data_IF_348436005021
#
_entry.id   IF_348436005021
#
_cell.length_a   1.000
_cell.length_b   1.000
_cell.length_c   1.000
_cell.angle_alpha   90.00
_cell.angle_beta   90.00
_cell.angle_gamma   90.00
#
_symmetry.space_group_name_H-M   'P 1'
#
loop_
_entity.id
_entity.type
_entity.pdbx_description
1 polymer ?
#
# COMPACT_ATOMS: atom_id res chain seq x y z
N UNK A 1 -34.73 81.28 -116.20
CA UNK A 1 -34.41 80.11 -117.01
C UNK A 1 -32.85 79.89 -116.43
N UNK A 2 -32.94 79.22 -115.56
CA UNK A 2 -32.47 77.77 -115.87
C UNK A 2 -31.16 77.42 -116.32
N UNK A 3 -30.07 77.62 -115.06
CA UNK A 3 -28.25 77.51 -115.35
C UNK A 3 -27.88 76.67 -114.02
N UNK A 4 -28.27 76.93 -112.56
CA UNK A 4 -27.29 77.49 -111.82
C UNK A 4 -27.40 76.13 -110.17
N UNK A 5 -28.96 75.66 -110.46
CA UNK A 5 -29.59 74.73 -109.66
C UNK A 5 -29.62 73.38 -110.13
N UNK A 6 -28.92 72.60 -111.19
CA UNK A 6 -28.33 71.65 -111.62
C UNK A 6 -26.96 71.13 -111.28
N UNK A 7 -25.48 72.06 -110.97
CA UNK A 7 -24.71 71.65 -110.42
C UNK A 7 -24.32 71.69 -108.55
N UNK A 8 -25.39 72.12 -107.40
CA UNK A 8 -25.51 71.57 -106.59
C UNK A 8 -26.14 70.82 -106.11
N UNK A 9 -27.10 70.26 -106.95
CA UNK A 9 -27.65 68.67 -107.27
C UNK A 9 -26.79 67.54 -107.23
N UNK A 10 -26.01 67.42 -108.55
CA UNK A 10 -24.77 66.87 -108.73
C UNK A 10 -23.38 66.57 -107.57
N UNK A 11 -23.23 67.91 -106.86
CA UNK A 11 -22.35 67.35 -106.00
C UNK A 11 -23.16 66.60 -104.43
N UNK A 12 -24.53 67.21 -104.25
CA UNK A 12 -24.88 66.34 -103.27
C UNK A 12 -25.62 64.73 -103.45
N UNK A 13 -25.29 64.74 -104.87
CA UNK A 13 -25.70 62.61 -105.15
C UNK A 13 -24.32 61.61 -105.56
N UNK A 14 -23.13 62.49 -105.06
CA UNK A 14 -21.98 61.92 -104.60
C UNK A 14 -21.81 61.09 -103.51
N UNK A 15 -22.69 59.73 -103.62
CA UNK A 15 -21.96 58.89 -102.61
C UNK A 15 -20.99 58.17 -102.73
N UNK A 16 -19.97 58.72 -101.65
CA UNK A 16 -18.44 58.22 -101.28
C UNK A 16 -18.88 56.95 -100.73
N UNK A 17 -19.18 55.58 -101.39
CA UNK A 17 -18.91 54.76 -100.74
C UNK A 17 -17.31 54.64 -99.97
N UNK A 18 -17.34 54.57 -98.69
CA UNK A 18 -16.08 53.99 -97.68
C UNK A 18 -16.72 52.82 -97.21
N UNK A 19 -16.26 51.53 -97.87
CA UNK A 19 -15.97 50.42 -97.07
C UNK A 19 -15.45 50.59 -96.09
N UNK A 20 -15.09 50.47 -94.77
CA UNK A 20 -14.41 50.17 -93.76
C UNK A 20 -14.13 48.67 -93.81
N UNK A 21 -13.80 47.75 -94.38
CA UNK A 21 -13.46 46.31 -94.39
C UNK A 21 -12.66 46.43 -93.25
N UNK A 22 -13.72 46.28 -91.65
CA UNK A 22 -12.94 45.99 -90.53
C UNK A 22 -13.43 44.67 -90.73
N UNK A 23 -12.80 43.58 -91.08
CA UNK A 23 -12.85 41.70 -90.44
C UNK A 23 -12.44 41.68 -89.21
N UNK A 24 -13.52 41.26 -88.13
CA UNK A 24 -12.81 41.20 -86.74
C UNK A 24 -12.32 39.53 -87.33
N UNK A 25 -10.97 39.68 -87.26
CA UNK A 25 -10.37 38.43 -86.75
C UNK A 25 -10.61 38.21 -85.00
N UNK A 26 -11.75 37.76 -85.21
CA UNK A 26 -11.88 36.21 -83.84
C UNK A 26 -10.80 35.48 -83.12
N UNK A 27 -9.34 36.16 -83.48
CA UNK A 27 -8.83 35.47 -82.42
C UNK A 27 -8.98 34.02 -81.18
N UNK A 28 -9.82 33.06 -82.00
CA UNK A 28 -9.83 31.86 -80.82
C UNK A 28 -8.63 32.37 -79.95
N UNK A 29 -8.44 32.78 -78.77
CA UNK A 29 -7.69 32.92 -78.08
C UNK A 29 -7.62 31.57 -77.43
N UNK A 30 -7.13 30.58 -77.50
CA UNK A 30 -7.12 29.26 -76.66
C UNK A 30 -6.57 29.84 -75.71
N UNK A 31 -7.22 30.61 -74.43
CA UNK A 31 -6.22 30.61 -73.27
C UNK A 31 -5.61 29.43 -72.60
N UNK A 32 -4.38 29.33 -73.16
CA UNK A 32 -3.19 27.90 -72.05
C UNK A 32 -3.81 28.12 -70.82
N UNK A 33 -4.63 27.16 -70.19
CA UNK A 33 -5.10 27.00 -68.30
C UNK A 33 -4.20 26.07 -68.44
N UNK A 34 -2.73 25.86 -69.00
CA UNK A 34 -2.18 24.54 -68.10
C UNK A 34 -1.14 25.34 -67.20
N UNK A 35 -0.63 26.39 -67.40
CA UNK A 35 0.28 26.85 -65.90
C UNK A 35 -0.80 27.24 -64.86
N UNK A 36 -2.25 27.62 -64.93
CA UNK A 36 -3.33 27.40 -63.91
C UNK A 36 -3.88 26.67 -63.20
N UNK A 37 -3.71 25.46 -64.22
CA UNK A 37 -3.67 23.88 -63.76
C UNK A 37 -2.53 23.31 -62.95
N UNK A 38 -1.34 23.24 -63.69
CA UNK A 38 -0.30 23.62 -62.76
C UNK A 38 0.09 24.33 -61.71
N UNK A 39 -0.36 24.80 -61.66
CA UNK A 39 -0.77 26.45 -59.98
C UNK A 39 -1.85 25.71 -59.42
N UNK A 40 -2.91 24.93 -60.05
CA UNK A 40 -4.10 24.49 -59.21
C UNK A 40 -3.39 22.83 -58.62
N UNK A 41 -2.94 22.88 -59.62
CA UNK A 41 -2.64 21.00 -58.83
C UNK A 41 -1.58 21.33 -57.77
N UNK A 42 -0.29 22.26 -58.26
CA UNK A 42 0.55 22.67 -56.79
C UNK A 42 -0.01 22.86 -55.60
N UNK A 43 -1.10 23.83 -55.54
CA UNK A 43 -1.75 24.43 -54.32
C UNK A 43 -2.78 23.33 -53.14
N UNK A 44 -2.57 21.85 -54.26
CA UNK A 44 -3.63 21.59 -53.14
C UNK A 44 -2.86 19.57 -52.99
N UNK A 45 -1.57 20.05 -53.36
CA UNK A 45 -0.58 18.61 -52.46
C UNK A 45 -0.62 18.31 -51.40
N UNK A 46 -1.55 17.87 -50.20
CA UNK A 46 -1.26 18.08 -49.03
C UNK A 46 -0.30 16.50 -48.92
N UNK A 47 1.05 16.49 -48.28
CA UNK A 47 1.75 15.70 -48.03
C UNK A 47 1.30 14.83 -47.13
N UNK A 48 1.87 13.70 -46.91
CA UNK A 48 1.94 12.73 -45.66
C UNK A 48 2.49 13.28 -44.45
N UNK A 49 2.12 13.00 -43.11
CA UNK A 49 2.50 13.64 -42.01
C UNK A 49 3.63 13.65 -41.60
N UNK A 50 4.34 14.65 -40.57
CA UNK A 50 5.67 14.00 -40.00
C UNK A 50 4.86 12.89 -38.90
N UNK A 51 5.98 12.47 -38.33
CA UNK A 51 5.97 11.41 -37.43
C UNK A 51 5.56 11.91 -35.96
N UNK A 52 4.93 11.44 -35.39
CA UNK A 52 4.37 12.81 -33.87
C UNK A 52 5.34 12.27 -32.59
N UNK A 53 5.56 12.99 -31.96
CA UNK A 53 5.95 13.06 -31.00
C UNK A 53 5.36 12.61 -29.35
N UNK A 54 5.89 11.47 -28.71
CA UNK A 54 4.68 10.99 -27.88
C UNK A 54 5.10 12.34 -26.61
N UNK A 55 4.77 12.87 -25.61
CA UNK A 55 5.18 13.45 -24.28
C UNK A 55 5.64 12.53 -23.90
N UNK A 56 6.41 13.04 -22.41
CA UNK A 56 7.08 11.80 -21.47
C UNK A 56 5.63 11.92 -20.41
N UNK A 57 5.69 10.91 -19.91
CA UNK A 57 4.58 10.10 -18.84
C UNK A 57 4.65 11.07 -17.91
N UNK A 58 3.83 11.56 -17.24
CA UNK A 58 3.27 12.97 -16.24
C UNK A 58 3.13 11.75 -15.19
N UNK A 59 3.99 12.55 -14.01
CA UNK A 59 3.93 11.25 -12.72
C UNK A 59 2.96 11.41 -12.39
N UNK A 60 2.62 10.00 -11.78
CA UNK A 60 0.65 10.32 -10.80
C UNK A 60 0.05 10.13 -12.17
N UNK A 61 -0.10 10.05 -13.33
CA UNK A 61 -1.19 9.64 -14.36
C UNK A 61 -1.77 8.85 -14.98
N UNK A 62 -0.90 7.31 -14.24
CA UNK A 62 -1.63 6.40 -14.39
C UNK A 62 -2.15 5.50 -13.35
N UNK A 63 -3.24 4.58 -13.70
CA UNK A 63 -3.63 3.57 -13.03
C UNK A 63 -3.16 2.45 -12.89
N UNK A 64 -3.50 1.34 -12.04
CA UNK A 64 -3.25 -0.12 -12.01
C UNK A 64 -3.39 -0.74 -12.97
N UNK A 65 -4.51 -0.21 -14.21
CA UNK A 65 -4.89 -0.95 -15.52
C UNK A 65 -5.03 0.02 -16.63
N UNK A 66 -4.81 1.30 -16.14
CA UNK A 66 -4.66 2.32 -17.62
C UNK A 66 -3.34 3.40 -17.41
N UNK A 67 -3.18 3.52 -18.80
CA UNK A 67 -2.24 5.14 -19.13
C UNK A 67 -2.72 5.84 -19.68
N UNK A 68 -2.86 7.33 -19.92
CA UNK A 68 -2.97 8.19 -20.61
C UNK A 68 -1.90 8.94 -21.59
N UNK A 69 -1.55 8.26 -22.64
CA UNK A 69 -0.62 8.61 -23.53
C UNK A 69 -1.01 9.91 -24.40
N UNK A 70 0.25 10.55 -24.67
CA UNK A 70 0.13 12.14 -25.30
C UNK A 70 0.73 12.28 -26.15
N UNK A 71 0.68 12.96 -27.39
CA UNK A 71 1.52 13.07 -28.40
C UNK A 71 1.17 14.65 -28.91
N UNK A 72 2.23 14.82 -29.50
CA UNK A 72 2.43 16.23 -30.44
C UNK A 72 2.51 16.39 -31.55
N UNK A 73 2.11 17.21 -32.38
CA UNK A 73 2.20 17.06 -34.16
C UNK A 73 3.58 18.35 -34.29
N UNK A 74 4.12 18.57 -35.68
CA UNK A 74 4.64 19.55 -36.14
C UNK A 74 3.49 20.55 -36.54
N UNK A 75 3.42 21.81 -36.80
CA UNK A 75 2.46 22.74 -36.47
C UNK A 75 1.54 22.68 -37.95
N UNK A 76 2.57 21.88 -38.98
CA UNK A 76 1.77 22.27 -40.27
C UNK A 76 1.21 21.19 -41.24
N UNK A 77 0.82 19.98 -39.91
CA UNK A 77 0.18 18.63 -40.63
C UNK A 77 -1.43 18.34 -40.50
N UNK A 78 -1.55 18.13 -41.80
CA UNK A 78 -2.65 17.92 -41.52
C UNK A 78 -3.00 16.26 -41.48
N UNK A 79 -3.53 15.92 -40.48
CA UNK A 79 -4.07 14.87 -39.94
C UNK A 79 -5.27 14.43 -39.87
N UNK A 80 -5.80 13.37 -39.75
CA UNK A 80 -7.52 12.37 -40.03
C UNK A 80 -7.55 11.24 -38.93
N UNK A 81 -6.63 10.68 -38.39
CA UNK A 81 -6.00 10.03 -37.06
C UNK A 81 -4.85 9.44 -37.26
N UNK A 82 -5.22 9.04 -36.31
CA UNK A 82 -3.40 8.39 -35.16
C UNK A 82 -4.05 7.24 -35.21
N UNK A 83 -2.78 5.71 -35.12
CA UNK A 83 -2.73 4.49 -34.95
C UNK A 83 -1.28 3.97 -33.99
N UNK A 84 -2.30 4.17 -32.48
CA UNK A 84 -1.64 3.97 -31.22
C UNK A 84 -1.29 2.22 -31.38
N UNK A 85 0.32 2.09 -31.24
CA UNK A 85 0.39 0.50 -31.15
C UNK A 85 1.13 0.62 -29.39
N UNK A 86 1.32 -0.38 -28.73
CA UNK A 86 1.50 -0.94 -27.27
C UNK A 86 1.93 -2.33 -27.12
N UNK A 87 3.12 -2.43 -26.45
CA UNK A 87 2.77 -4.12 -26.25
C UNK A 87 3.49 -3.73 -24.68
N UNK A 88 4.25 -5.26 -23.69
CA UNK A 88 4.22 -4.99 -22.86
C UNK A 88 6.03 -5.35 -22.84
N UNK A 89 6.70 -4.66 -22.03
CA UNK A 89 7.97 -4.61 -22.00
C UNK A 89 8.65 -5.94 -21.14
N UNK A 90 9.38 -7.05 -21.64
CA UNK A 90 9.63 -7.98 -21.24
C UNK A 90 11.49 -8.52 -21.23
N UNK A 91 11.74 -8.63 -20.05
CA UNK A 91 13.25 -9.00 -20.02
C UNK A 91 13.17 -10.57 -20.24
N UNK A 92 13.33 -11.22 -21.74
CA UNK A 92 13.34 -12.20 -22.07
C UNK A 92 13.71 -13.00 -23.87
N UNK A 93 14.46 -12.72 -24.65
CA UNK A 93 14.39 -13.61 -25.89
C UNK A 93 13.73 -12.70 -27.18
N UNK A 94 13.91 -12.57 -28.47
CA UNK A 94 13.80 -11.82 -29.46
C UNK A 94 13.61 -13.41 -30.14
N UNK A 95 11.98 -14.12 -30.10
CA UNK A 95 11.54 -14.71 -30.63
C UNK A 95 10.07 -15.34 -30.56
N UNK A 96 9.26 -14.52 -29.60
CA UNK A 96 7.93 -14.70 -29.31
C UNK A 96 6.93 -14.14 -30.33
N UNK A 97 6.09 -14.18 -31.04
CA UNK A 97 5.37 -13.89 -32.13
C UNK A 97 4.61 -12.43 -30.78
N UNK A 98 4.52 -11.87 -31.59
CA UNK A 98 4.07 -10.06 -31.04
C UNK A 98 2.95 -10.45 -31.24
N UNK A 99 2.11 -9.94 -30.07
CA UNK A 99 0.89 -9.71 -30.19
C UNK A 99 0.46 -7.94 -29.58
N UNK A 100 1.12 -7.27 -30.57
CA UNK A 100 1.08 -6.01 -30.90
C UNK A 100 -0.33 -5.16 -30.60
N UNK A 101 -0.55 -4.59 -30.13
CA UNK A 101 -2.29 -4.15 -29.71
C UNK A 101 -2.17 -2.73 -30.52
N UNK A 102 -3.10 -2.57 -31.13
CA UNK A 102 -3.23 -0.81 -31.95
C UNK A 102 -4.79 -0.47 -31.85
N UNK A 103 -4.73 0.48 -31.49
CA UNK A 103 -5.95 1.71 -31.06
C UNK A 103 -6.27 2.51 -32.24
N UNK A 104 -6.79 3.08 -33.10
CA UNK A 104 -7.07 4.28 -34.04
C UNK A 104 -7.80 5.46 -33.06
N UNK A 105 -7.13 6.99 -32.92
CA UNK A 105 -7.93 7.71 -32.33
C UNK A 105 -8.50 9.15 -33.28
N UNK A 106 -8.40 9.92 -33.16
CA UNK A 106 -8.78 11.06 -34.10
C UNK A 106 -8.14 12.30 -33.09
N UNK A 107 -7.82 12.34 -32.06
CA UNK A 107 -7.09 12.96 -30.96
C UNK A 107 -6.01 12.93 -30.62
N UNK A 108 -5.53 13.68 -29.96
CA UNK A 108 -3.57 13.72 -29.66
C UNK A 108 -3.58 12.79 -27.95
N UNK A 109 -4.19 12.45 -28.39
CA UNK A 109 -3.89 11.23 -26.65
C UNK A 109 -5.05 10.18 -27.11
N UNK A 110 -4.30 8.86 -26.45
CA UNK A 110 -5.60 7.62 -25.59
C UNK A 110 -5.19 7.61 -25.09
N UNK A 111 -6.30 6.98 -24.17
CA UNK A 111 -6.23 6.21 -22.90
C UNK A 111 -6.66 4.96 -23.20
N UNK A 112 -5.12 4.21 -22.72
CA UNK A 112 -5.47 2.41 -22.96
C UNK A 112 -5.63 2.22 -20.98
N UNK A 113 -6.66 0.90 -21.68
CA UNK A 113 -7.56 0.41 -20.28
C UNK A 113 -6.53 -1.26 -20.67
N UNK A 114 -7.36 -2.48 -19.69
CA UNK A 114 -7.14 -3.60 -19.02
C UNK A 114 -5.67 -3.97 -19.59
N UNK A 115 -4.56 -2.75 -18.48
CA UNK A 115 -3.13 -3.18 -18.57
C UNK A 115 -2.65 -3.73 -17.51
N UNK A 116 -1.77 -4.36 -16.93
CA UNK A 116 -1.01 -5.14 -15.96
C UNK A 116 -0.86 -4.19 -15.17
N UNK A 117 -1.02 -3.78 -13.91
CA UNK A 117 -0.19 -3.40 -12.67
C UNK A 117 0.99 -3.68 -12.61
N UNK A 118 1.80 -2.46 -11.77
CA UNK A 118 3.80 -2.45 -12.09
C UNK A 118 4.24 -2.98 -13.44
N UNK A 119 3.94 -2.68 -14.32
CA UNK A 119 4.50 -3.03 -15.67
C UNK A 119 4.70 -1.93 -16.75
N UNK A 120 5.68 -2.23 -17.41
CA UNK A 120 6.35 -1.50 -18.47
C UNK A 120 5.61 -1.62 -19.59
N UNK A 121 5.58 -0.47 -20.56
CA UNK A 121 4.45 -0.50 -21.85
C UNK A 121 5.25 0.04 -22.96
N UNK A 122 5.95 -0.37 -23.82
CA UNK A 122 6.56 0.26 -24.89
C UNK A 122 5.41 0.69 -25.80
N UNK A 123 5.05 2.05 -26.71
CA UNK A 123 4.41 2.71 -27.07
C UNK A 123 4.93 3.75 -28.44
N UNK A 124 4.25 3.34 -29.28
CA UNK A 124 4.27 3.46 -30.77
C UNK A 124 3.55 4.46 -31.16
N UNK A 125 3.19 5.94 -32.52
CA UNK A 125 2.19 6.17 -32.91
C UNK A 125 2.76 6.70 -34.29
N UNK A 126 1.66 6.54 -35.35
CA UNK A 126 1.63 6.96 -36.49
C UNK A 126 0.81 8.04 -36.71
N UNK A 127 0.82 8.79 -37.64
CA UNK A 127 -0.14 9.60 -38.51
C UNK A 127 -0.92 9.38 -39.42
N UNK A 128 -2.35 9.49 -39.84
CA UNK A 128 -2.49 9.19 -40.78
C UNK A 128 -3.22 10.83 -41.93
N UNK A 129 -3.24 10.64 -43.10
CA UNK A 129 -3.97 11.96 -43.84
C UNK A 129 -4.34 11.06 -45.28
N UNK A 130 -4.98 11.67 -46.02
CA UNK A 130 -5.13 11.66 -47.40
C UNK A 130 -4.29 11.07 -48.18
N UNK A 131 -2.93 11.63 -47.67
CA UNK A 131 -1.91 11.17 -48.31
C UNK A 131 -0.96 10.02 -48.45
N UNK A 132 -1.04 9.95 -46.90
CA UNK A 132 -0.66 8.76 -46.68
C UNK A 132 -0.44 8.50 -44.78
N UNK A 133 0.52 7.08 -44.65
CA UNK A 133 1.31 7.50 -43.01
C UNK A 133 2.32 7.73 -43.14
N UNK A 134 1.84 8.19 -41.64
CA UNK A 134 3.73 8.97 -41.23
C UNK A 134 4.93 7.88 -41.02
N UNK A 135 6.02 7.97 -40.80
CA UNK A 135 6.97 6.89 -39.81
C UNK A 135 6.09 7.22 -38.34
N UNK A 136 6.83 5.85 -37.56
CA UNK A 136 6.17 5.76 -36.58
C UNK A 136 7.30 6.89 -35.43
N UNK A 137 6.95 7.19 -34.14
CA UNK A 137 7.05 7.98 -33.25
C UNK A 137 8.44 7.23 -32.81
N UNK A 138 9.40 7.60 -31.89
CA UNK A 138 10.03 7.40 -31.37
C UNK A 138 9.52 6.30 -29.96
N UNK A 139 10.01 5.40 -29.80
CA UNK A 139 9.39 4.52 -28.64
C UNK A 139 9.42 5.27 -27.32
N UNK A 140 7.99 5.33 -26.86
CA UNK A 140 8.10 6.04 -25.62
C UNK A 140 7.58 4.64 -24.36
N UNK A 141 8.04 4.43 -23.57
CA UNK A 141 8.11 3.45 -22.66
C UNK A 141 7.32 4.36 -20.91
N UNK A 142 6.09 3.79 -20.86
CA UNK A 142 5.42 4.25 -19.87
C UNK A 142 4.59 3.13 -18.30
N UNK A 143 4.77 3.91 -17.38
CA UNK A 143 4.55 2.64 -16.27
C UNK A 143 3.11 2.57 -15.74
N UNK A 144 2.27 1.21 -15.33
CA UNK A 144 1.46 1.66 -14.76
C UNK A 144 1.33 1.59 -13.19
N UNK A 145 0.49 1.95 -12.40
CA UNK A 145 0.49 2.39 -11.18
C UNK A 145 0.83 0.75 -10.20
N UNK A 146 1.38 0.49 -9.13
CA UNK A 146 1.18 -0.64 -8.58
C UNK A 146 -0.42 -1.09 -7.88
N UNK A 147 -0.05 -2.72 -8.06
CA UNK A 147 -1.08 -2.95 -7.07
C UNK A 147 -1.16 -2.43 -5.69
N UNK A 148 -2.19 -2.32 -4.89
CA UNK A 148 -2.34 -1.87 -3.42
C UNK A 148 -1.26 -2.80 -2.74
N UNK A 149 -0.71 -2.62 -2.02
CA UNK A 149 -0.21 -4.08 -1.10
C UNK A 149 -1.43 -4.63 -0.10
N UNK A 150 -1.39 -5.89 0.51
CA UNK A 150 -1.76 -6.45 1.48
C UNK A 150 -1.73 -6.44 3.05
N UNK A 151 -1.99 -5.80 3.48
CA UNK A 151 -1.42 -5.49 5.10
C UNK A 151 -1.66 -6.91 5.66
N UNK A 152 -0.59 -7.36 6.55
CA UNK A 152 -0.36 -8.89 6.97
C UNK A 152 -1.10 -8.53 8.88
N UNK A 153 -2.38 -8.73 8.89
CA UNK A 153 -3.22 -8.17 10.38
C UNK A 153 -2.48 -9.18 11.38
N UNK A 154 -1.83 -10.68 11.11
CA UNK A 154 -1.32 -11.16 11.90
C UNK A 154 0.04 -10.92 12.47
N UNK A 155 0.54 -10.20 12.21
CA UNK A 155 2.14 -9.63 12.04
C UNK A 155 2.03 -8.16 12.43
N UNK A 156 0.87 -7.08 12.63
CA UNK A 156 0.38 -6.28 13.42
C UNK A 156 0.56 -6.30 15.11
N UNK A 157 1.56 -4.98 15.36
CA UNK A 157 1.61 -5.12 16.51
C UNK A 157 1.74 -3.46 16.99
N UNK A 158 0.94 -3.22 18.23
CA UNK A 158 0.47 -1.94 18.79
C UNK A 158 0.77 -1.88 20.33
N UNK A 159 1.58 -0.67 20.76
CA UNK A 159 1.14 -0.64 22.01
C UNK A 159 0.09 1.02 21.81
N UNK A 160 -0.09 2.19 22.99
CA UNK A 160 -0.43 3.27 23.24
C UNK A 160 0.17 4.44 22.47
N UNK A 161 1.30 4.22 22.17
CA UNK A 161 2.13 5.12 21.29
C UNK A 161 2.23 4.89 19.57
N UNK A 162 2.18 3.65 19.46
CA UNK A 162 2.81 3.22 18.15
C UNK A 162 2.61 2.33 17.87
N UNK A 163 2.31 1.92 16.21
CA UNK A 163 2.24 0.37 15.91
C UNK A 163 3.33 0.26 14.62
N UNK A 164 3.46 -1.03 14.43
CA UNK A 164 4.48 -1.87 13.67
C UNK A 164 3.52 -2.33 12.77
N UNK A 165 2.99 -1.80 11.40
CA UNK A 165 2.50 -2.46 10.56
C UNK A 165 3.11 -3.07 9.65
N UNK A 166 3.14 -3.98 9.13
CA UNK A 166 3.38 -5.27 8.23
C UNK A 166 2.39 -5.76 7.00
N UNK A 167 3.29 -5.48 5.74
CA UNK A 167 2.72 -5.94 4.52
C UNK A 167 2.95 -6.93 3.87
N UNK A 168 2.58 -7.31 2.67
CA UNK A 168 3.30 -7.78 1.46
C UNK A 168 2.99 -7.05 0.49
N UNK A 169 4.17 -6.80 -0.50
CA UNK A 169 3.86 -6.08 -1.65
C UNK A 169 2.62 -6.54 -2.76
N UNK A 170 2.45 -7.82 -2.53
CA UNK A 170 1.61 -8.74 -3.64
C UNK A 170 1.84 -7.88 -5.17
N UNK A 171 3.23 -7.26 -5.42
CA UNK A 171 3.74 -7.44 -6.94
C UNK A 171 4.86 -7.78 -7.59
N UNK A 172 4.96 -8.34 -8.47
CA UNK A 172 5.61 -9.24 -9.21
C UNK A 172 7.21 -8.50 -9.04
N UNK A 173 6.72 -7.27 -9.90
CA UNK A 173 8.00 -6.30 -9.79
C UNK A 173 8.43 -5.32 -8.57
N UNK A 174 9.51 -5.13 -8.05
CA UNK A 174 9.76 -4.07 -7.00
C UNK A 174 9.58 -3.00 -7.27
N UNK A 175 8.86 -2.30 -6.30
CA UNK A 175 7.92 -1.12 -6.83
C UNK A 175 9.32 0.23 -5.71
N UNK A 176 8.67 1.45 -6.40
CA UNK A 176 9.47 2.37 -5.43
C UNK A 176 10.01 3.07 -3.73
N UNK A 177 8.62 2.40 -3.58
CA UNK A 177 8.81 3.32 -2.63
C UNK A 177 6.97 2.30 -1.80
N UNK A 178 6.55 3.01 -0.83
CA UNK A 178 5.28 2.85 0.13
C UNK A 178 5.26 4.01 0.73
N UNK A 179 4.04 4.20 0.88
CA UNK A 179 3.26 5.26 1.87
C UNK A 179 2.17 4.80 2.83
N UNK A 180 2.59 5.06 3.77
CA UNK A 180 1.37 4.72 4.74
C UNK A 180 0.57 5.98 5.27
N UNK A 181 -0.15 6.06 5.13
CA UNK A 181 -1.99 7.37 5.60
C UNK A 181 -2.26 7.10 6.83
N UNK A 182 -2.42 7.17 7.57
CA UNK A 182 -3.17 7.56 9.30
C UNK A 182 -4.04 8.78 9.16
N UNK A 183 -5.12 7.84 9.10
CA UNK A 183 -6.58 8.97 8.99
C UNK A 183 -7.36 9.22 10.16
N UNK A 184 -7.33 10.33 10.97
CA UNK A 184 -7.51 9.68 12.68
C UNK A 184 -9.69 9.88 12.21
N UNK A 185 -10.14 8.77 12.84
CA UNK A 185 -11.64 8.80 13.07
C UNK A 185 -12.35 10.31 14.01
N UNK A 186 -13.41 10.63 13.21
CA UNK A 186 -14.11 12.08 13.76
C UNK A 186 -14.38 11.77 14.90
N UNK A 187 -13.48 12.70 15.27
CA UNK A 187 -13.38 13.51 16.91
C UNK A 187 -14.92 14.49 15.89
N UNK A 188 -16.29 14.69 16.08
CA UNK A 188 -16.92 15.74 15.80
C UNK A 188 -16.74 17.19 15.41
N UNK A 189 -16.60 17.59 14.14
CA UNK A 189 -16.58 18.55 13.69
C UNK A 189 -15.34 19.04 13.06
N UNK A 190 -14.37 18.48 12.95
CA UNK A 190 -12.92 18.76 12.17
C UNK A 190 -12.82 17.65 10.93
N UNK A 191 -12.69 17.78 9.52
CA UNK A 191 -12.34 17.03 8.96
C UNK A 191 -10.91 16.30 9.34
N UNK A 192 -11.12 15.01 8.86
CA UNK A 192 -10.25 13.52 9.23
C UNK A 192 -9.24 14.23 9.42
N UNK A 193 -8.34 14.66 10.14
CA UNK A 193 -6.36 14.77 9.91
C UNK A 193 -5.53 13.96 9.27
N UNK A 194 -5.07 13.90 8.15
CA UNK A 194 -4.54 12.73 7.62
C UNK A 194 -3.00 13.24 7.61
N UNK A 195 -2.51 12.11 8.48
CA UNK A 195 -0.67 11.97 8.24
C UNK A 195 0.12 11.33 7.51
N UNK A 196 0.76 11.36 7.03
CA UNK A 196 1.44 10.50 6.00
C UNK A 196 2.98 10.18 5.97
N UNK A 197 3.46 8.63 6.42
CA UNK A 197 4.73 8.94 6.04
C UNK A 197 5.09 7.93 5.01
N UNK A 198 5.92 8.77 4.37
CA UNK A 198 6.26 8.50 2.57
C UNK A 198 7.78 8.00 2.56
N UNK A 199 8.06 7.32 1.55
CA UNK A 199 9.20 7.30 0.82
C UNK A 199 9.70 5.97 1.56
N UNK A 200 8.72 4.45 2.29
CA UNK A 200 9.03 3.30 2.46
C UNK A 200 9.85 2.41 1.70
N UNK A 201 10.99 2.16 1.87
CA UNK A 201 11.50 1.31 1.06
C UNK A 201 11.53 -0.47 1.43
N UNK A 202 10.93 -1.03 2.93
CA UNK A 202 10.54 -2.35 3.31
C UNK A 202 9.27 -2.28 3.33
N UNK A 203 8.79 -3.53 3.69
CA UNK A 203 7.53 -3.96 3.91
C UNK A 203 7.01 -3.55 5.00
N UNK A 204 7.81 -3.09 5.66
CA UNK A 204 7.29 -2.69 7.13
C UNK A 204 7.84 -1.54 7.59
N UNK A 205 6.43 -0.90 8.88
CA UNK A 205 6.88 0.31 9.34
C UNK A 205 6.41 0.76 10.32
N UNK A 206 7.43 1.39 11.31
CA UNK A 206 6.53 1.56 12.79
C UNK A 206 5.85 3.18 12.62
N UNK A 207 5.00 3.18 13.22
CA UNK A 207 3.89 4.45 12.90
C UNK A 207 4.31 5.23 14.44
N UNK A 208 4.28 6.35 14.40
CA UNK A 208 3.63 6.96 16.30
C UNK A 208 2.33 7.10 16.13
N UNK A 209 1.34 7.59 17.04
CA UNK A 209 0.02 7.36 17.69
C UNK A 209 0.23 8.48 18.36
N UNK A 210 -0.69 9.26 18.42
CA UNK A 210 -1.26 10.05 20.08
C UNK A 210 -2.16 9.12 20.18
N UNK A 211 -1.56 8.88 21.98
CA UNK A 211 -2.41 8.78 22.92
C UNK A 211 -4.11 8.86 22.91
N UNK A 212 -4.59 8.13 23.05
CA UNK A 212 -6.30 8.40 22.92
C UNK A 212 -6.62 8.79 22.01
N UNK A 213 -6.58 7.82 20.89
CA UNK A 213 -6.68 8.49 19.25
C UNK A 213 -7.34 7.34 18.31
N UNK A 214 -8.17 7.25 17.84
CA UNK A 214 -8.71 6.02 16.64
C UNK A 214 -7.48 6.51 15.56
N UNK A 215 -7.27 5.49 14.81
CA UNK A 215 -6.80 5.99 13.61
C UNK A 215 -7.03 4.57 12.36
N UNK A 216 -7.42 4.91 11.21
CA UNK A 216 -7.34 3.99 10.08
C UNK A 216 -6.43 4.20 9.70
N UNK A 217 -5.58 3.00 9.19
CA UNK A 217 -4.25 2.86 8.48
C UNK A 217 -4.24 2.10 7.51
N UNK A 218 -3.94 2.87 6.05
CA UNK A 218 -4.06 2.70 4.64
C UNK A 218 -2.27 2.68 4.23
N UNK A 219 -2.16 1.54 3.51
CA UNK A 219 -0.36 1.36 2.75
C UNK A 219 -0.78 1.56 1.62
N UNK A 220 0.04 2.10 0.47
CA UNK A 220 0.19 2.65 -0.78
C UNK A 220 1.47 1.96 -1.11
N UNK A 221 1.80 1.66 -2.33
CA UNK A 221 3.12 1.46 -2.87
C UNK A 221 2.50 2.47 -3.61
N UNK A 222 3.97 3.30 -4.07
CA UNK A 222 4.69 3.88 -5.36
C UNK A 222 5.64 3.61 -6.40
N UNK A 223 5.08 3.91 -7.80
CA UNK A 223 6.12 3.61 -8.74
C UNK A 223 5.94 5.29 -9.66
N UNK A 224 7.18 5.33 -10.54
CA UNK A 224 6.81 6.64 -11.53
C UNK A 224 5.64 6.55 -12.04
N UNK A 225 4.92 5.51 -12.28
CA UNK A 225 3.62 5.47 -12.81
C UNK A 225 2.53 6.32 -12.08
N UNK A 226 2.49 6.12 -10.54
CA UNK A 226 2.06 6.83 -9.73
C UNK A 226 1.39 6.04 -8.22
N UNK A 227 0.82 6.71 -7.62
CA UNK A 227 0.31 5.50 -6.38
C UNK A 227 -0.34 4.47 -6.58
N UNK A 228 -0.60 3.30 -6.22
CA UNK A 228 -1.72 2.44 -5.97
C UNK A 228 -3.45 2.74 -5.49
N UNK A 229 -3.61 2.29 -5.67
CA UNK A 229 -4.98 2.73 -4.56
C UNK A 229 -4.91 2.31 -3.25
N UNK A 230 -5.88 3.02 -2.08
CA UNK A 230 -5.24 2.18 -0.72
C UNK A 230 -5.88 1.42 -0.83
N UNK A 231 -4.97 0.51 0.43
CA UNK A 231 -5.44 -1.11 0.49
C UNK A 231 -6.45 -0.92 1.50
N UNK A 232 -7.74 -0.64 1.24
CA UNK A 232 -8.79 -0.69 2.22
C UNK A 232 -8.92 -1.73 2.98
N UNK A 233 -8.77 -1.65 4.55
CA UNK A 233 -9.25 -2.46 5.55
C UNK A 233 -10.53 -1.71 6.20
N UNK A 234 -11.74 -2.30 5.18
CA UNK A 234 -13.11 -2.32 5.76
C UNK A 234 -13.42 -2.85 7.04
N UNK A 235 -13.52 -2.25 8.03
CA UNK A 235 -14.10 -2.91 9.13
C UNK A 235 -15.59 -2.86 8.69
N UNK A 236 -16.76 -4.02 8.51
CA UNK A 236 -18.18 -3.86 8.31
C UNK A 236 -18.50 -4.86 9.63
N UNK A 237 -19.69 -4.03 9.98
CA UNK A 237 -20.25 -4.62 11.23
C UNK A 237 -21.04 -5.92 10.84
N UNK A 238 -21.36 -7.30 11.29
CA UNK A 238 -21.91 -7.87 11.15
C UNK A 238 -21.63 -9.35 11.42
N UNK A 239 -20.13 -9.82 10.36
CA UNK A 239 -19.87 -10.97 10.27
C UNK A 239 -18.55 -11.40 11.09
N UNK A 240 -18.78 -12.00 12.16
CA UNK A 240 -17.96 -12.66 13.24
C UNK A 240 -16.97 -13.33 12.57
N UNK A 241 -15.62 -12.96 13.48
CA UNK A 241 -14.90 -13.93 12.79
C UNK A 241 -13.23 -13.24 11.87
N UNK A 242 -12.67 -12.34 11.82
CA UNK A 242 -11.66 -12.02 11.98
C UNK A 242 -11.29 -10.60 12.55
N UNK A 243 -10.52 -10.53 13.52
CA UNK A 243 -10.72 -9.62 14.84
C UNK A 243 -10.50 -8.44 13.66
N UNK A 244 -11.18 -7.18 14.04
CA UNK A 244 -11.62 -5.82 13.99
C UNK A 244 -10.39 -5.79 15.46
N UNK A 245 -9.43 -4.75 15.36
CA UNK A 245 -9.26 -3.68 16.37
C UNK A 245 -10.18 -3.03 16.25
N UNK A 246 -11.20 -2.99 16.47
CA UNK A 246 -11.67 -1.39 16.73
C UNK A 246 -10.99 -0.25 17.63
N UNK A 247 -10.46 0.23 17.27
CA UNK A 247 -9.90 1.49 17.90
C UNK A 247 -10.99 2.23 18.22
N UNK A 248 -11.63 1.53 19.59
CA UNK A 248 -12.82 3.14 19.73
C UNK A 248 -12.70 2.98 21.03
N UNK A 249 -12.09 4.73 20.89
CA UNK A 249 -12.13 5.58 21.44
C UNK A 249 -13.51 6.07 21.78
N UNK A 250 -14.49 5.42 22.41
CA UNK A 250 -15.62 5.63 22.96
C UNK A 250 -15.34 6.80 23.70
N UNK A 251 -16.46 7.97 23.66
CA UNK A 251 -16.41 9.24 24.30
C UNK A 251 -17.25 8.68 25.78
N UNK A 252 -16.69 9.39 26.53
CA UNK A 252 -17.02 9.70 27.76
C UNK A 252 -18.30 9.78 28.89
N UNK A 253 -18.22 8.29 29.66
CA UNK A 253 -18.73 8.18 30.40
C UNK A 253 -17.78 8.42 32.04
N UNK A 254 -16.49 7.79 31.87
CA UNK A 254 -15.68 7.16 33.12
C UNK A 254 -14.08 7.24 32.76
N UNK A 255 -13.34 8.15 32.48
CA UNK A 255 -12.31 8.30 33.13
C UNK A 255 -11.23 8.04 31.87
N UNK A 256 -9.81 8.69 32.47
CA UNK A 256 -8.82 8.08 31.21
C UNK A 256 -8.72 6.72 30.97
N UNK A 257 -8.85 6.23 29.57
CA UNK A 257 -9.17 5.00 29.30
C UNK A 257 -7.38 4.92 28.35
N UNK A 258 -6.01 4.13 28.89
CA UNK A 258 -5.35 3.91 27.76
C UNK A 258 -5.57 2.92 27.67
N UNK A 259 -5.46 2.25 26.13
CA UNK A 259 -5.79 1.24 25.40
C UNK A 259 -4.08 0.48 25.61
N UNK A 260 -4.27 -1.31 25.89
CA UNK A 260 -3.54 -1.71 26.42
C UNK A 260 -2.65 -2.12 25.01
N UNK A 261 -1.49 -3.06 25.39
CA UNK A 261 -0.48 -3.68 24.26
C UNK A 261 -1.16 -4.74 23.33
N UNK A 262 -1.36 -4.59 21.86
CA UNK A 262 -1.06 -6.01 21.02
C UNK A 262 -0.32 -6.30 20.48
N UNK A 263 -0.66 -7.54 20.72
CA UNK A 263 0.48 -8.50 19.98
C UNK A 263 0.35 -9.84 20.02
N UNK A 264 0.71 -11.14 19.22
CA UNK A 264 0.51 -12.36 19.13
C UNK A 264 1.31 -13.28 19.88
N UNK A 265 1.21 -14.11 19.97
CA UNK A 265 2.45 -15.57 20.11
C UNK A 265 3.06 -15.92 19.00
N UNK A 266 4.33 -15.77 19.01
CA UNK A 266 5.64 -16.43 17.89
C UNK A 266 5.57 -17.88 18.08
N UNK A 267 4.98 -17.84 16.61
CA UNK A 267 5.18 -19.39 16.30
C UNK A 267 6.78 -20.19 16.07
N UNK A 268 7.18 -18.99 15.58
CA UNK A 268 8.56 -19.72 15.66
C UNK A 268 9.52 -19.80 16.90
N UNK A 269 9.09 -19.63 17.54
CA UNK A 269 9.52 -19.63 18.89
C UNK A 269 8.98 -20.58 20.27
N UNK A 270 7.33 -21.57 19.40
CA UNK A 270 6.81 -21.88 20.32
C UNK A 270 7.84 -23.65 20.43
N UNK A 271 7.49 -23.96 21.89
CA UNK A 271 8.36 -25.22 21.93
C UNK A 271 7.23 -26.56 21.34
N UNK A 272 7.60 -27.51 20.56
CA UNK A 272 6.47 -27.96 19.93
C UNK A 272 5.67 -28.99 20.94
N UNK A 273 5.56 -28.94 22.38
CA UNK A 273 4.55 -29.55 23.45
C UNK A 273 3.35 -28.23 23.20
N UNK A 274 3.69 -26.84 22.60
CA UNK A 274 2.47 -26.05 23.05
C UNK A 274 2.10 -26.34 21.26
N UNK A 275 0.84 -25.86 21.38
CA UNK A 275 -0.04 -25.57 20.33
C UNK A 275 -0.91 -23.86 20.49
N UNK A 276 -0.29 -23.03 19.36
CA UNK A 276 -1.05 -21.65 19.36
C UNK A 276 -2.44 -21.57 18.67
N UNK A 277 -3.20 -20.71 19.16
CA UNK A 277 -4.84 -21.11 18.76
C UNK A 277 -4.89 -20.15 17.08
N UNK A 278 -5.88 -19.92 16.67
CA UNK A 278 -5.65 -19.87 15.21
C UNK A 278 -6.02 -18.35 15.28
N UNK A 279 -6.03 -17.75 16.73
CA UNK A 279 -6.18 -15.76 16.69
C UNK A 279 -5.08 -15.93 16.71
N UNK A 280 -3.86 -16.21 17.28
CA UNK A 280 -2.77 -15.70 18.00
C UNK A 280 -2.66 -16.00 19.57
N UNK A 281 -3.90 -15.68 20.32
CA UNK A 281 -3.67 -15.14 21.67
C UNK A 281 -3.52 -16.49 23.00
N UNK A 282 -3.69 -17.66 22.39
CA UNK A 282 -3.93 -18.84 23.26
C UNK A 282 -2.72 -19.69 22.85
N UNK A 283 -2.33 -20.40 24.02
CA UNK A 283 -0.76 -21.25 23.96
C UNK A 283 -1.80 -22.28 24.98
N UNK A 284 -1.89 -23.83 24.26
CA UNK A 284 -2.24 -25.06 24.93
C UNK A 284 -1.27 -26.10 24.82
N UNK A 285 -0.50 -26.77 26.12
CA UNK A 285 -0.13 -27.63 26.13
C UNK A 285 -0.95 -29.29 26.23
N UNK A 286 -0.72 -30.10 25.33
CA UNK A 286 -1.38 -31.11 25.19
C UNK A 286 -0.80 -32.18 26.09
N UNK A 287 -1.66 -33.16 26.15
CA UNK A 287 -1.28 -34.24 27.19
C UNK A 287 -0.42 -35.78 26.11
N UNK A 288 -0.87 -35.50 24.78
CA UNK A 288 -0.01 -36.19 23.65
C UNK A 288 0.73 -35.28 22.85
N UNK A 289 1.96 -35.71 22.86
CA UNK A 289 2.98 -35.16 21.76
C UNK A 289 1.77 -34.79 20.12
N UNK A 290 2.07 -33.62 19.71
CA UNK A 290 1.00 -33.75 18.14
C UNK A 290 2.63 -34.29 17.55
N UNK A 291 1.73 -34.96 16.07
CA UNK A 291 2.36 -35.63 15.42
C UNK A 291 2.91 -34.60 14.43
N UNK A 292 3.74 -33.58 14.31
CA UNK A 292 4.42 -32.42 13.89
C UNK A 292 5.59 -33.52 12.71
N UNK A 293 5.30 -32.95 11.76
CA UNK A 293 6.09 -32.85 10.75
C UNK A 293 7.58 -32.14 11.16
N UNK A 294 8.56 -32.95 10.84
CA UNK A 294 9.91 -32.27 11.74
C UNK A 294 9.62 -31.00 11.10
N UNK A 295 10.04 -29.76 11.99
CA UNK A 295 10.51 -28.56 11.53
C UNK A 295 11.78 -28.22 11.14
N UNK A 296 12.52 -27.50 10.60
CA UNK A 296 14.03 -27.68 10.21
C UNK A 296 14.40 -27.04 11.95
N UNK A 297 15.65 -27.21 12.44
CA UNK A 297 16.62 -26.78 13.41
C UNK A 297 16.86 -25.20 13.16
N UNK A 298 15.45 -24.75 13.80
CA UNK A 298 15.70 -23.05 13.98
C UNK A 298 16.27 -23.31 15.70
N UNK A 299 17.47 -22.43 15.74
CA UNK A 299 18.04 -21.66 16.91
C UNK A 299 17.15 -21.20 17.56
N UNK A 300 16.32 -20.45 17.39
CA UNK A 300 15.20 -19.45 17.57
C UNK A 300 14.10 -20.34 18.58
N UNK A 301 13.61 -21.73 18.23
CA UNK A 301 12.78 -22.07 18.87
C UNK A 301 13.23 -22.82 20.52
N UNK A 302 12.24 -22.60 21.86
CA UNK A 302 12.32 -23.90 22.89
C UNK A 302 12.40 -24.89 22.53
N UNK A 303 13.68 -25.49 23.50
CA UNK A 303 13.89 -27.48 22.53
C UNK A 303 13.70 -27.66 24.34
N UNK A 304 13.83 -27.23 25.53
CA UNK A 304 13.90 -27.81 26.66
C UNK A 304 12.83 -27.36 27.51
N UNK A 305 12.56 -25.80 27.50
CA UNK A 305 11.83 -24.99 28.22
C UNK A 305 10.42 -25.38 27.31
N UNK A 306 9.24 -25.77 28.35
CA UNK A 306 7.81 -25.88 27.22
C UNK A 306 7.41 -24.20 27.22
N UNK A 307 7.93 -23.01 26.19
CA UNK A 307 7.66 -21.93 26.54
C UNK A 307 7.13 -21.41 24.81
N UNK A 308 6.92 -20.28 24.95
CA UNK A 308 6.57 -19.47 23.78
C UNK A 308 6.65 -18.09 24.29
N UNK A 309 7.17 -17.34 22.96
CA UNK A 309 7.86 -15.48 23.08
C UNK A 309 6.20 -15.26 22.74
N UNK A 310 6.00 -13.69 22.99
CA UNK A 310 5.16 -13.04 22.01
C UNK A 310 6.15 -12.36 21.19
N UNK A 311 5.14 -11.90 20.08
CA UNK A 311 5.84 -10.77 18.83
C UNK A 311 5.94 -9.76 19.92
N UNK A 312 7.55 -8.94 19.20
CA UNK A 312 8.15 -8.01 19.77
C UNK A 312 7.35 -6.65 19.53
N UNK A 313 7.39 -5.89 20.76
CA UNK A 313 6.74 -4.64 20.42
C UNK A 313 7.63 -3.33 20.71
N UNK A 314 8.72 -3.07 19.75
CA UNK A 314 9.96 -2.04 19.36
C UNK A 314 9.95 -0.67 20.00
N UNK A 315 8.91 -0.58 20.71
CA UNK A 315 8.96 0.63 21.35
C UNK A 315 8.81 0.65 23.12
N UNK A 316 9.82 2.11 23.51
CA UNK A 316 10.56 1.93 24.97
C UNK A 316 9.09 3.29 25.33
N UNK A 317 8.44 2.47 26.07
CA UNK A 317 7.11 3.26 26.48
C UNK A 317 6.31 2.28 27.66
N UNK A 318 5.56 2.03 27.81
CA UNK A 318 4.69 1.51 28.88
C UNK A 318 3.99 0.57 28.19
N UNK A 319 3.54 -0.63 28.39
CA UNK A 319 3.17 -2.25 28.12
C UNK A 319 2.35 -2.65 28.96
N UNK A 320 0.58 -3.25 28.52
CA UNK A 320 0.09 -3.71 29.34
C UNK A 320 -0.63 -4.83 28.70
N UNK A 321 -0.51 -5.65 28.88
CA UNK A 321 -1.75 -7.26 28.90
C UNK A 321 -1.88 -7.99 30.07
N UNK A 322 -3.00 -8.82 29.89
CA UNK A 322 -3.46 -9.42 30.91
C UNK A 322 -3.18 -10.98 30.64
N UNK A 323 -3.26 -11.94 31.37
CA UNK A 323 -3.38 -13.68 30.95
C UNK A 323 -4.16 -14.07 32.13
N UNK A 324 -5.04 -14.80 31.23
CA UNK A 324 -5.73 -15.77 31.75
C UNK A 324 -5.63 -17.05 31.98
N UNK A 325 -4.97 -17.83 33.64
CA UNK A 325 -4.39 -18.55 33.71
C UNK A 325 -5.34 -20.10 34.94
N UNK A 326 -5.42 -20.85 34.90
CA UNK A 326 -5.74 -21.81 35.60
C UNK A 326 -5.00 -21.96 36.81
N UNK A 327 -5.88 -22.45 38.16
CA UNK A 327 -5.67 -22.05 39.44
C UNK A 327 -4.75 -23.69 39.66
N UNK A 328 -4.74 -24.03 38.57
CA UNK A 328 -4.08 -25.66 39.03
C UNK A 328 -3.27 -26.27 38.07
N UNK A 329 -3.14 -25.30 37.02
CA UNK A 329 -1.65 -24.86 36.28
C UNK A 329 -0.61 -24.61 36.48
N UNK A 330 0.53 -25.71 36.01
CA UNK A 330 1.84 -24.93 36.23
C UNK A 330 2.61 -24.07 34.99
N UNK A 331 2.29 -23.01 35.32
CA UNK A 331 2.84 -21.73 34.47
C UNK A 331 4.05 -20.77 34.72
N UNK A 332 4.71 -20.46 33.59
CA UNK A 332 5.10 -18.73 33.92
C UNK A 332 5.02 -18.06 33.21
N UNK A 333 4.54 -16.87 33.76
CA UNK A 333 4.29 -15.87 32.41
C UNK A 333 5.39 -14.49 33.29
N UNK A 334 5.77 -13.49 32.06
CA UNK A 334 6.53 -12.46 32.11
C UNK A 334 6.97 -11.86 31.23
N UNK A 335 8.46 -11.38 31.05
CA UNK A 335 9.08 -11.00 29.78
C UNK A 335 10.78 -11.43 29.69
N UNK A 336 11.08 -11.37 28.79
CA UNK A 336 12.45 -12.05 28.34
C UNK A 336 12.80 -11.20 27.38
N UNK A 337 14.39 -10.95 26.83
CA UNK A 337 14.90 -10.95 26.21
C UNK A 337 14.93 -11.82 24.89
N UNK A 338 15.29 -11.52 23.81
CA UNK A 338 15.60 -12.08 22.45
C UNK A 338 16.64 -13.53 22.63
N UNK A 339 17.19 -13.41 23.43
CA UNK A 339 18.53 -14.31 23.23
C UNK A 339 18.61 -15.18 24.78
N UNK A 340 17.57 -15.46 24.90
CA UNK A 340 16.97 -15.96 26.44
C UNK A 340 17.51 -17.66 26.22
N UNK A 341 18.13 -18.26 26.54
CA UNK A 341 18.14 -19.77 26.46
C UNK A 341 17.59 -20.78 26.07
N UNK A 342 17.54 -21.17 25.18
CA UNK A 342 16.20 -21.82 24.65
C UNK A 342 15.91 -23.53 25.92
N UNK A 343 16.77 -23.61 26.58
CA UNK A 343 16.86 -24.67 27.16
C UNK A 343 17.18 -24.48 28.87
N UNK A 344 16.85 -23.37 29.30
CA UNK A 344 16.63 -23.35 30.58
C UNK A 344 14.90 -23.01 30.96
N UNK A 345 14.50 -22.60 31.87
CA UNK A 345 13.70 -23.01 32.48
C UNK A 345 13.31 -20.75 32.11
N UNK A 346 12.13 -20.24 32.17
CA UNK A 346 12.10 -18.70 31.89
C UNK A 346 12.55 -18.32 33.54
N UNK A 347 13.23 -17.25 33.80
CA UNK A 347 13.35 -16.68 35.26
C UNK A 347 15.04 -17.53 35.77
N UNK A 348 15.20 -18.32 35.12
CA UNK A 348 16.37 -19.07 35.76
C UNK A 348 17.89 -18.30 35.36
N UNK A 349 17.61 -17.39 34.57
CA UNK A 349 19.21 -16.25 34.54
C UNK A 349 18.47 -14.83 34.30
N UNK A 350 19.71 -14.12 34.06
CA UNK A 350 19.43 -13.02 33.75
C UNK A 350 18.81 -11.96 32.87
N UNK A 351 18.19 -13.10 31.65
CA UNK A 351 17.30 -12.49 30.28
C UNK A 351 15.90 -12.54 30.47
N UNK A 352 15.54 -13.03 31.46
CA UNK A 352 13.90 -13.19 31.76
C UNK A 352 13.51 -12.71 32.83
N UNK A 353 12.54 -12.08 32.99
CA UNK A 353 11.95 -11.93 34.48
C UNK A 353 10.71 -12.51 34.71
N UNK A 354 10.19 -13.13 35.66
CA UNK A 354 9.05 -13.72 35.49
C UNK A 354 8.26 -14.02 37.09
N UNK A 355 6.97 -14.31 37.04
CA UNK A 355 6.25 -14.47 37.98
C UNK A 355 5.71 -16.40 37.13
N UNK A 356 6.44 -17.49 38.71
CA UNK A 356 5.81 -18.67 37.95
C UNK A 356 5.09 -19.07 39.09
N UNK A 357 4.37 -20.00 38.94
CA UNK A 357 3.37 -20.73 39.67
C UNK A 357 3.18 -22.38 39.46
N UNK A 358 3.53 -22.94 40.60
CA UNK A 358 3.23 -24.06 40.66
C UNK A 358 2.37 -25.04 41.72
N UNK A 359 1.37 -25.98 41.45
CA UNK A 359 0.34 -26.44 41.56
C UNK A 359 0.69 -27.84 42.83
N UNK A 360 0.66 -28.04 43.76
CA UNK A 360 1.49 -29.19 44.45
C UNK A 360 0.34 -29.46 45.42
N UNK A 361 -1.32 -29.90 45.19
CA UNK A 361 -1.89 -30.01 46.05
C UNK A 361 -1.74 -30.23 47.44
N UNK A 362 -2.23 -29.70 48.17
CA UNK A 362 -3.22 -28.81 48.33
C UNK A 362 -2.82 -27.49 48.48
N UNK A 363 -1.07 -26.98 48.14
CA UNK A 363 -0.37 -26.03 48.00
C UNK A 363 -0.44 -25.04 46.76
N UNK A 364 -0.57 -24.08 46.52
CA UNK A 364 0.39 -23.10 45.76
C UNK A 364 1.20 -22.60 45.79
N UNK A 365 2.22 -22.62 45.26
CA UNK A 365 3.63 -22.14 45.23
C UNK A 365 3.89 -21.05 44.33
N UNK A 366 3.88 -19.95 44.71
CA UNK A 366 4.49 -18.47 43.55
C UNK A 366 6.03 -18.34 44.09
N UNK A 367 5.99 -17.85 42.97
CA UNK A 367 7.82 -17.63 43.00
C UNK A 367 7.82 -16.61 41.73
N UNK A 368 8.42 -15.38 41.80
CA UNK A 368 8.80 -14.21 41.58
C UNK A 368 10.33 -14.10 40.85
N UNK A 369 10.70 -14.91 39.51
CA UNK A 369 12.42 -15.46 38.95
C UNK A 369 12.84 -14.51 38.28
N UNK A 370 14.12 -14.15 38.70
CA UNK A 370 15.31 -13.66 38.12
C UNK A 370 16.59 -14.18 38.47
N UNK A 371 17.89 -14.39 37.65
CA UNK A 371 18.81 -15.09 38.26
C UNK A 371 18.47 -16.56 39.57
N UNK A 372 17.30 -17.17 39.13
CA UNK A 372 16.69 -18.23 40.35
C UNK A 372 16.40 -17.50 41.83
N UNK A 373 16.37 -16.41 41.75
CA UNK A 373 15.99 -15.68 43.02
C UNK A 373 14.86 -15.25 43.16
N UNK A 374 13.81 -15.81 44.36
CA UNK A 374 12.57 -14.94 44.65
C UNK A 374 12.59 -14.63 46.18
N UNK A 375 11.74 -13.22 45.85
CA UNK A 375 11.98 -12.89 47.53
C UNK A 375 10.44 -13.54 47.71
N UNK A 376 10.75 -13.71 49.34
CA UNK A 376 9.59 -14.29 49.98
C UNK A 376 8.15 -13.52 50.04
N UNK A 377 7.24 -14.10 49.70
CA UNK A 377 6.07 -13.26 49.49
C UNK A 377 5.25 -14.54 49.15
N UNK A 378 4.21 -14.22 49.97
CA UNK A 378 3.15 -15.35 50.12
C UNK A 378 1.02 -14.36 49.40
N UNK A 379 1.45 -15.52 48.49
CA UNK A 379 -0.29 -15.28 47.43
C UNK A 379 -0.86 -15.87 48.20
N UNK A 380 -2.38 -15.42 48.89
CA UNK A 380 -3.37 -16.28 49.63
C UNK A 380 -4.26 -16.73 48.81
N UNK A 381 -4.56 -15.85 47.74
CA UNK A 381 -5.61 -16.14 46.86
C UNK A 381 -5.17 -16.34 45.38
N UNK A 382 -5.22 -16.96 44.75
CA UNK A 382 -4.65 -17.65 43.72
C UNK A 382 -5.81 -16.84 42.09
N UNK A 383 -4.11 -16.08 41.39
CA UNK A 383 -5.12 -15.26 40.55
C UNK A 383 -5.64 -15.93 39.28
N UNK A 384 -6.78 -15.57 38.80
CA UNK A 384 -7.20 -16.03 37.57
C UNK A 384 -6.76 -15.64 36.41
N UNK A 385 -6.58 -14.15 37.23
CA UNK A 385 -5.95 -13.30 35.56
C UNK A 385 -4.98 -12.31 36.09
N UNK A 386 -3.59 -12.29 35.71
CA UNK A 386 -2.54 -11.48 36.58
C UNK A 386 -2.41 -10.41 35.19
N UNK A 387 -2.26 -9.34 35.22
CA UNK A 387 -1.86 -7.69 34.50
C UNK A 387 -0.56 -7.62 34.73
N UNK A 388 0.30 -7.34 33.95
CA UNK A 388 1.52 -6.99 33.44
C UNK A 388 1.71 -5.39 33.28
N UNK A 389 2.41 -4.84 33.80
CA UNK A 389 2.46 -3.84 33.50
C UNK A 389 4.17 -4.08 33.10
N UNK A 390 4.79 -3.41 32.13
CA UNK A 390 6.16 -3.27 31.70
C UNK A 390 6.28 -1.56 31.36
N UNK A 391 7.35 -0.94 32.30
CA UNK A 391 7.20 0.45 32.15
C UNK A 391 9.08 0.79 31.94
N UNK A 392 9.19 0.96 30.89
CA UNK A 392 11.03 1.06 30.54
C UNK A 392 11.25 2.59 31.03
N UNK A 393 10.65 3.20 30.98
CA UNK A 393 10.74 5.01 31.54
C UNK A 393 11.37 4.85 33.13
N UNK A 394 10.21 4.14 34.27
CA UNK A 394 10.90 3.43 35.31
C UNK A 394 11.85 2.45 35.29
N UNK A 395 11.90 1.44 34.20
CA UNK A 395 12.41 0.08 34.99
C UNK A 395 11.83 -0.56 35.12
N UNK A 396 10.48 -0.95 35.31
CA UNK A 396 9.63 -1.55 36.31
C UNK A 396 8.59 -2.98 35.58
N UNK A 397 8.79 -4.13 36.02
CA UNK A 397 7.61 -4.94 35.41
C UNK A 397 7.08 -5.15 36.69
N UNK A 398 5.50 -4.72 36.55
CA UNK A 398 5.01 -5.43 37.56
C UNK A 398 3.81 -6.02 37.25
N UNK A 399 3.24 -6.98 38.19
CA UNK A 399 2.26 -8.34 38.58
C UNK A 399 1.43 -7.91 39.57
N UNK A 400 -0.12 -7.91 39.20
CA UNK A 400 -1.02 -7.90 39.42
C UNK A 400 -2.07 -9.07 39.49
N UNK A 401 -2.59 -9.39 40.73
CA UNK A 401 -3.89 -9.93 40.72
C UNK A 401 -5.02 -9.80 40.05
N UNK A 402 -5.89 -9.54 39.28
CA UNK A 402 -6.88 -8.53 38.35
C UNK A 402 -7.86 -9.00 39.50
N UNK A 403 -8.26 -10.53 39.96
CA UNK A 403 -9.66 -10.54 40.66
C UNK A 403 -10.19 -9.91 41.63
N UNK A 404 -8.74 -9.53 42.38
CA UNK A 404 -8.96 -9.33 43.67
C UNK A 404 -8.13 -7.08 43.72
N UNK A 405 -7.78 -7.31 42.72
CA UNK A 405 -7.29 -5.72 42.22
C UNK A 405 -5.96 -5.38 43.45
N UNK A 406 -5.22 -6.33 43.78
CA UNK A 406 -3.72 -6.49 44.06
C UNK A 406 -2.55 -6.61 43.60
N UNK A 407 -1.76 -5.73 43.90
CA UNK A 407 -0.53 -5.66 43.36
C UNK A 407 -0.01 -6.87 44.06
N UNK A 408 0.91 -8.06 43.03
CA UNK A 408 1.54 -9.07 43.63
C UNK A 408 3.59 -8.46 43.90
N UNK A 409 4.23 -8.13 42.96
CA UNK A 409 5.07 -8.13 43.06
C UNK A 409 5.63 -7.36 41.81
N UNK A 410 6.66 -6.35 41.81
CA UNK A 410 7.35 -5.64 41.14
C UNK A 410 8.63 -5.25 40.65
N UNK A 411 9.19 -6.21 39.85
CA UNK A 411 10.90 -6.44 39.47
C UNK A 411 11.75 -5.05 38.88
N UNK A 412 12.74 -4.72 39.54
CA UNK A 412 13.34 -3.68 39.25
C UNK A 412 14.35 -4.07 38.06
N UNK A 413 13.90 -3.87 36.90
CA UNK A 413 14.14 -4.20 35.38
C UNK A 413 15.47 -3.22 34.73
N UNK A 414 16.86 -3.67 34.89
CA UNK A 414 17.71 -2.86 33.96
C UNK A 414 17.20 -3.44 32.56
N UNK A 415 16.59 -3.13 31.64
CA UNK A 415 16.07 -3.36 30.11
C UNK A 415 16.62 -2.89 28.93
N UNK A 416 18.81 -3.14 28.80
CA UNK A 416 19.23 -2.95 27.95
C UNK A 416 18.77 -2.71 26.33
N UNK A 417 17.84 -3.99 25.99
CA UNK A 417 17.35 -3.96 24.79
C UNK A 417 15.46 -3.87 25.26
N UNK A 418 14.78 -4.53 23.75
CA UNK A 418 13.70 -4.54 24.00
C UNK A 418 13.21 -6.34 24.27
N UNK A 419 12.01 -6.21 25.52
CA UNK A 419 11.69 -7.55 25.53
C UNK A 419 10.34 -7.99 25.24
N UNK A 420 10.59 -9.40 25.00
CA UNK A 420 9.04 -10.20 24.41
C UNK A 420 8.59 -10.39 25.97
N UNK A 421 7.06 -10.19 26.04
CA UNK A 421 6.15 -11.10 26.61
C UNK A 421 6.83 -12.74 26.64
N UNK A 422 6.90 -13.50 27.75
CA UNK A 422 7.09 -15.11 27.70
C UNK A 422 6.50 -15.78 28.39
N UNK A 423 5.92 -17.09 27.77
CA UNK A 423 4.92 -18.00 28.46
C UNK A 423 5.41 -19.24 28.40
N UNK A 424 5.25 -19.96 29.58
CA UNK A 424 5.78 -21.46 29.59
C UNK A 424 4.41 -22.18 30.43
N UNK A 425 4.34 -23.70 29.90
CA UNK A 425 3.74 -24.36 30.65
C UNK A 425 4.41 -25.72 31.07
N UNK A 426 4.56 -25.85 31.75
CA UNK A 426 4.98 -27.14 32.90
C UNK A 426 4.31 -28.23 32.87
N UNK A 427 2.97 -28.29 32.87
CA UNK A 427 2.64 -29.59 32.44
C UNK A 427 0.95 -28.72 31.41
N UNK A 428 0.11 -30.02 31.41
CA UNK A 428 -0.89 -30.18 30.35
C UNK A 428 -1.41 -28.79 30.80
N UNK A 429 -2.52 -27.78 30.16
CA UNK A 429 -2.75 -27.11 30.46
C UNK A 429 -3.59 -25.75 29.09
N UNK A 430 -3.95 -24.93 29.71
CA UNK A 430 -3.72 -23.89 28.96
C UNK A 430 -3.48 -22.22 29.18
N UNK A 431 -2.88 -21.10 28.60
CA UNK A 431 -3.02 -20.10 28.93
C UNK A 431 -3.43 -18.79 28.22
N UNK A 432 -4.54 -17.88 28.09
CA UNK A 432 -4.89 -17.43 27.40
C UNK A 432 -4.66 -15.48 27.33
N UNK A 433 -4.18 -14.86 26.43
CA UNK A 433 -3.85 -13.68 26.84
C UNK A 433 -4.80 -12.67 25.98
N UNK A 434 -5.32 -11.84 27.56
CA UNK A 434 -6.04 -10.47 26.93
C UNK A 434 -5.28 -8.81 26.41
N UNK A 435 -5.44 -9.05 25.72
CA UNK A 435 -4.45 -7.63 25.19
C UNK A 435 -5.20 -6.69 23.99
N UNK A 436 -4.53 -6.05 23.96
CA UNK A 436 -5.52 -4.59 23.32
C UNK A 436 -6.48 -3.78 23.87
N UNK A 437 -6.53 -4.54 25.38
CA UNK A 437 -7.76 -4.07 26.65
C UNK A 437 -7.82 -2.30 27.46
N UNK A 438 -8.65 -2.04 27.57
CA UNK A 438 -8.41 -0.85 28.32
C UNK A 438 -7.76 -1.11 30.00
N UNK A 439 -7.06 -0.53 30.42
CA UNK A 439 -6.10 -0.54 32.07
C UNK A 439 -7.60 -0.59 32.82
N UNK A 440 -7.70 -1.60 33.77
CA UNK A 440 -8.66 -1.10 34.99
C UNK A 440 -8.47 -0.41 35.59
N UNK A 441 -9.95 0.52 36.00
CA UNK A 441 -9.60 1.72 36.62
C UNK A 441 -9.12 1.20 38.47
N UNK A 442 -8.69 0.15 38.66
CA UNK A 442 -8.00 0.01 40.36
C UNK A 442 -6.74 -0.68 40.26
N UNK A 443 -5.63 -0.32 38.59
CA UNK A 443 -4.59 -0.38 38.56
C UNK A 443 -4.00 1.09 38.53
N UNK A 444 -4.67 1.91 40.25
CA UNK A 444 -4.07 3.03 40.24
C UNK A 444 -1.85 3.19 40.23
N UNK A 445 -1.39 3.14 39.34
CA UNK A 445 -0.31 3.63 39.40
C UNK A 445 0.41 4.29 40.33
N UNK A 446 1.53 3.23 41.55
CA UNK A 446 1.79 4.30 42.42
C UNK A 446 2.97 4.32 42.18
#
# INVERSE_FOLDING_TARGET
>A
MSSNTNRLRKFLETKTDVEISAQPAVEDQTLDFSDVEQLLGSINTIPAPSAPVINPQAPNSATGSSVRVCWSLYSDDTVESYQLSYRPVRDGSPGTDHTESTVTVKETYCSVANLVPNTQYEFRVTAQNRAGLSPASECAVYMTAPSPPVIKSKEVRSCEEAALICWESGNLNPVDSYTVELVQAETSGASGVTESVVGIPTCESLVQLQPRQSYTIYVRALNVGGPSARTSLRFMPGLCNLTLMKMVVQRAGEGPHLHGSYFRLNEQTCHPWLTISEDGLTAVRSERKTPTREPPPSSTRFTRCVAVMGNLIPVRGRHYWEVEVDERSDYTVGVAFEDVPKQEDLGANCLSWCMRHTWASPRHKYEFLHNKMTPDIRITVAPKKIWHSLDYENSRLSFFNVDISQHLYTFSCQLHQFVHPCFSLEKPGCLKIHNGISVPKHVTFY
#
